data_IF_933586358736
#
_entry.id   IF_933586358736
#
_cell.length_a   1.000
_cell.length_b   1.000
_cell.length_c   1.000
_cell.angle_alpha   90.00
_cell.angle_beta   90.00
_cell.angle_gamma   90.00
#
_symmetry.space_group_name_H-M   'P 1'
#
loop_
_entity.id
_entity.type
_entity.pdbx_description
1 polymer ?
#
# COMPACT_ATOMS: atom_id res chain seq x y z
N UNK A 1 11.28 -10.75 30.72
CA UNK A 1 10.48 -10.08 29.51
C UNK A 1 10.70 -10.33 28.55
N UNK A 2 9.23 -10.67 27.65
CA UNK A 2 9.32 -11.38 26.40
C UNK A 2 8.60 -10.31 25.62
N UNK A 3 8.76 -9.17 25.32
CA UNK A 3 8.10 -8.18 24.75
C UNK A 3 8.49 -8.13 23.03
N UNK A 4 10.32 -8.36 22.55
CA UNK A 4 10.74 -8.38 21.32
C UNK A 4 9.79 -9.02 20.57
N UNK A 5 8.71 -10.24 20.26
CA UNK A 5 8.39 -11.04 19.81
C UNK A 5 6.91 -10.28 19.10
N UNK A 6 6.58 -9.62 20.05
CA UNK A 6 5.33 -9.00 19.21
C UNK A 6 5.64 -7.79 18.03
N UNK A 7 6.29 -7.10 18.72
CA UNK A 7 6.61 -5.99 17.87
C UNK A 7 7.33 -6.53 16.26
N UNK A 8 7.61 -7.47 16.06
CA UNK A 8 8.40 -7.62 15.20
C UNK A 8 7.41 -8.34 14.15
N UNK A 9 6.03 -9.02 14.53
CA UNK A 9 4.82 -9.49 13.83
C UNK A 9 4.13 -8.28 13.48
N UNK A 10 3.97 -7.17 14.35
CA UNK A 10 3.10 -6.11 13.60
C UNK A 10 4.18 -5.30 12.80
N UNK A 11 5.70 -5.01 12.97
CA UNK A 11 5.89 -4.26 11.99
C UNK A 11 6.32 -5.18 10.71
N UNK A 12 6.06 -6.57 10.54
CA UNK A 12 6.45 -7.63 9.10
C UNK A 12 4.94 -7.43 8.94
N UNK A 13 3.46 -7.44 9.64
CA UNK A 13 2.25 -6.96 9.36
C UNK A 13 2.07 -5.71 8.46
N UNK A 14 3.18 -4.91 9.12
CA UNK A 14 2.56 -3.37 8.09
C UNK A 14 3.44 -3.27 6.98
N UNK A 15 3.77 -4.18 6.27
CA UNK A 15 4.99 -4.05 4.85
C UNK A 15 3.61 -4.41 3.70
N UNK A 16 2.70 -4.78 3.95
CA UNK A 16 1.94 -4.61 2.50
C UNK A 16 0.92 -3.50 3.14
N UNK A 17 1.34 -2.23 2.17
CA UNK A 17 0.29 -1.32 2.13
C UNK A 17 -1.12 -1.53 0.93
N UNK A 18 -2.20 -1.55 1.20
CA UNK A 18 -3.37 -1.71 0.90
C UNK A 18 -4.41 0.14 0.62
N UNK A 19 -5.10 0.12 -0.41
CA UNK A 19 -6.18 0.40 -0.76
C UNK A 19 -7.42 0.11 -2.08
N UNK A 20 -8.40 0.87 -1.49
CA UNK A 20 -9.78 0.47 -2.09
C UNK A 20 -9.15 0.63 -3.47
N UNK A 21 -10.25 0.25 -5.05
CA UNK A 21 -10.96 0.63 -5.56
C UNK A 21 -11.05 1.99 -5.87
N UNK A 22 -11.74 2.60 -4.60
CA UNK A 22 -12.46 3.42 -4.85
C UNK A 22 -11.76 4.67 -4.41
N UNK A 23 -10.49 4.48 -3.21
CA UNK A 23 -9.14 5.30 -3.00
C UNK A 23 -9.10 6.27 -3.97
N UNK A 24 -9.27 7.73 -3.65
CA UNK A 24 -8.77 8.67 -4.74
C UNK A 24 -6.77 8.64 -5.16
N UNK A 25 -6.71 8.64 -6.36
CA UNK A 25 -5.08 9.16 -6.37
C UNK A 25 -4.45 9.93 -5.45
N UNK A 26 -4.48 10.85 -4.85
CA UNK A 26 -4.02 11.16 -4.20
C UNK A 26 -4.03 10.60 -2.81
N UNK A 27 -4.66 10.24 -2.39
CA UNK A 27 -4.65 9.59 -1.03
C UNK A 27 -3.20 8.22 -1.41
N UNK A 28 -3.34 7.93 -2.49
CA UNK A 28 -2.36 6.12 -2.81
C UNK A 28 -1.16 7.50 -2.75
N UNK A 29 -0.97 8.50 -4.19
CA UNK A 29 0.05 9.55 -3.97
C UNK A 29 0.47 9.17 -2.45
N UNK A 30 0.36 9.88 -1.18
CA UNK A 30 0.70 10.69 -0.80
C UNK A 30 1.02 8.95 0.80
N UNK A 31 0.50 8.03 0.16
CA UNK A 31 1.34 6.79 1.19
C UNK A 31 2.79 6.01 -0.31
N UNK A 32 2.53 6.27 -1.05
CA UNK A 32 3.51 5.81 -1.85
C UNK A 32 4.97 6.59 -1.89
N UNK A 33 4.21 8.16 -1.53
CA UNK A 33 5.36 9.18 -0.74
C UNK A 33 6.17 8.65 0.59
N UNK A 34 5.48 7.70 1.22
CA UNK A 34 6.58 7.04 2.58
C UNK A 34 7.51 6.04 1.74
N UNK A 35 8.85 6.55 1.89
CA UNK A 35 10.24 6.27 1.84
C UNK A 35 9.95 4.30 1.97
N UNK A 36 9.46 3.88 2.73
CA UNK A 36 8.97 2.61 2.92
C UNK A 36 8.17 2.03 1.78
N UNK A 37 7.06 2.62 1.27
CA UNK A 37 6.23 1.62 0.59
C UNK A 37 6.44 2.22 -1.16
N UNK A 38 7.21 0.93 -1.36
CA UNK A 38 7.42 1.43 -3.02
C UNK A 38 6.17 0.80 -3.93
N UNK A 39 5.03 0.02 -3.35
CA UNK A 39 4.03 -0.78 -4.10
C UNK A 39 2.81 -0.47 -3.20
N UNK A 40 1.41 -0.50 -3.93
CA UNK A 40 0.67 -0.57 -2.71
C UNK A 40 -0.62 -1.23 -3.54
N UNK A 41 -1.21 -2.09 -2.98
CA UNK A 41 -2.07 -3.78 -3.41
C UNK A 41 -3.43 -2.83 -3.13
N UNK A 42 -3.93 -2.86 -4.64
CA UNK A 42 -5.61 -2.38 -4.77
C UNK A 42 -6.01 -3.70 -4.27
N UNK A 43 -7.03 -3.35 -3.35
CA UNK A 43 -8.38 -4.94 -3.13
C UNK A 43 -10.10 -4.54 -3.24
N UNK A 44 -10.62 -5.16 -3.50
CA UNK A 44 -12.22 -4.88 -3.11
C UNK A 44 -12.44 -4.49 -2.34
N UNK A 45 -13.63 -3.69 -2.08
CA UNK A 45 -13.97 -3.96 -0.29
C UNK A 45 -14.55 -5.02 -0.28
N UNK A 46 -14.76 -5.38 1.26
CA UNK A 46 -15.43 -6.41 1.88
C UNK A 46 -14.79 -7.90 1.54
N UNK A 47 -14.79 -8.40 0.33
CA UNK A 47 -14.21 -9.46 -0.40
C UNK A 47 -12.56 -9.46 0.19
N UNK A 48 -11.83 -8.55 0.18
CA UNK A 48 -10.49 -8.24 0.03
C UNK A 48 -9.96 -9.12 -0.70
N UNK A 49 -10.28 -8.94 -2.23
CA UNK A 49 -9.91 -9.88 -3.49
C UNK A 49 -9.16 -8.80 -4.19
N UNK A 50 -7.94 -9.33 -4.54
CA UNK A 50 -7.07 -8.57 -5.19
C UNK A 50 -7.40 -7.94 -6.52
N UNK A 51 -7.51 -6.67 -6.39
CA UNK A 51 -7.44 -6.03 -8.11
C UNK A 51 -6.16 -5.73 -8.97
N UNK A 52 -5.34 -5.26 -8.14
CA UNK A 52 -4.20 -5.25 -8.68
C UNK A 52 -3.23 -3.95 -7.36
N UNK A 53 -2.23 -3.86 -8.37
CA UNK A 53 -1.21 -3.15 -7.80
C UNK A 53 -0.25 -2.29 -8.06
N UNK A 54 -0.59 -0.68 -8.01
CA UNK A 54 -0.02 0.06 -8.31
C UNK A 54 1.29 0.82 -7.84
N UNK A 55 2.12 1.51 -8.58
CA UNK A 55 3.34 2.40 -8.26
C UNK A 55 3.74 3.34 -8.66
N UNK A 56 5.25 3.78 -7.76
CA UNK A 56 4.76 5.14 -8.31
C UNK A 56 5.46 5.52 -10.04
N UNK A 57 5.86 4.15 -10.86
CA UNK A 57 6.08 4.45 -12.45
C UNK A 57 4.80 4.07 -12.54
N UNK A 58 3.57 3.78 -12.11
CA UNK A 58 2.36 4.13 -12.89
C UNK A 58 1.85 4.99 -12.91
N UNK A 59 2.37 5.65 -11.71
CA UNK A 59 1.80 7.23 -11.04
C UNK A 59 2.44 8.13 -12.34
N UNK A 60 4.15 8.04 -12.47
CA UNK A 60 4.40 8.82 -13.76
C UNK A 60 3.98 8.41 -15.17
N UNK A 61 3.56 7.76 -15.27
CA UNK A 61 3.07 7.32 -16.84
C UNK A 61 2.13 7.59 -16.95
N UNK A 62 0.43 7.68 -16.12
CA UNK A 62 -0.69 8.63 -16.14
C UNK A 62 -0.41 10.46 -16.17
N UNK A 63 0.41 10.94 -15.31
CA UNK A 63 0.69 12.00 -15.42
C UNK A 63 1.45 12.50 -16.68
N UNK A 64 2.95 11.74 -17.22
CA UNK A 64 3.90 12.69 -17.59
C UNK A 64 4.03 11.26 -19.51
N UNK A 65 2.72 11.01 -19.43
CA UNK A 65 2.62 10.25 -20.62
C UNK A 65 1.27 10.32 -21.53
#
# INVERSE_FOLDING_TARGET
>A
ALQLGQDAYELRSQRCQMCLRSDSLHKVIERLANPGVRRIVIVEAGSKRLEGIVSLSDIFKFFLS
#
